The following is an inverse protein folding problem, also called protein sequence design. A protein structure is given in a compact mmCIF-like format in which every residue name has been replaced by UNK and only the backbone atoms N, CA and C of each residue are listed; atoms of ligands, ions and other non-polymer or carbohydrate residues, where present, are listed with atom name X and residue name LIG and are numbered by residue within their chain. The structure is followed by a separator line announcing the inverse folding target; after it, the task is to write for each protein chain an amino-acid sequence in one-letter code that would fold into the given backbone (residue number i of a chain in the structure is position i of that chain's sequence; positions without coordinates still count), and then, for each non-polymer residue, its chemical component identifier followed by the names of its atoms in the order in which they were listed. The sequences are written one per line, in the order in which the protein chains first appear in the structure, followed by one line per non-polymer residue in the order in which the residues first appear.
data_IF_719710364065
#
_entry.id   IF_719710364065
#
_cell.length_a   1.000
_cell.length_b   1.000
_cell.length_c   1.000
_cell.angle_alpha   90.00
_cell.angle_beta   90.00
_cell.angle_gamma   90.00
#
_symmetry.space_group_name_H-M   'P 1'
#
loop_
_entity.id
_entity.type
_entity.pdbx_description
1 polymer ?
#
# COMPACT_ATOMS: atom_id res chain seq x y z
N UNK A 1 -27.80 -9.90 -45.98
CA UNK A 1 -28.26 -10.68 -44.30
C UNK A 1 -27.39 -10.25 -43.86
N UNK A 2 -25.89 -10.31 -43.80
CA UNK A 2 -25.08 -10.34 -42.60
C UNK A 2 -24.96 -8.94 -41.84
N UNK A 3 -25.01 -7.70 -42.44
CA UNK A 3 -24.91 -6.37 -41.72
C UNK A 3 -26.23 -6.34 -40.65
N UNK A 4 -26.97 -7.17 -40.92
CA UNK A 4 -28.91 -7.53 -39.97
C UNK A 4 -27.92 -8.22 -38.30
N UNK A 5 -27.21 -8.75 -38.64
CA UNK A 5 -26.78 -9.75 -37.76
C UNK A 5 -25.82 -9.37 -36.55
N UNK A 6 -24.70 -8.55 -37.54
CA UNK A 6 -23.61 -7.68 -36.58
C UNK A 6 -24.54 -6.71 -35.71
N UNK A 7 -25.31 -6.15 -36.32
CA UNK A 7 -26.27 -5.15 -35.50
C UNK A 7 -26.88 -5.76 -33.95
N UNK A 8 -27.15 -6.53 -33.97
CA UNK A 8 -27.70 -7.11 -33.12
C UNK A 8 -26.72 -7.66 -31.77
N UNK A 9 -25.57 -8.23 -32.05
CA UNK A 9 -24.73 -8.38 -31.24
C UNK A 9 -24.28 -7.12 -30.69
N UNK A 10 -23.97 -6.37 -31.29
CA UNK A 10 -23.27 -5.06 -30.51
C UNK A 10 -24.61 -4.55 -29.69
N UNK A 11 -25.59 -4.50 -29.42
CA UNK A 11 -26.88 -3.86 -29.47
C UNK A 11 -26.93 -5.43 -28.15
N UNK A 12 -26.65 -5.75 -28.18
CA UNK A 12 -26.92 -6.85 -27.15
C UNK A 12 -25.61 -7.22 -25.82
N UNK A 13 -24.31 -6.87 -26.33
CA UNK A 13 -23.27 -6.67 -25.27
C UNK A 13 -23.37 -4.58 -24.79
N UNK A 14 -24.24 -3.90 -25.29
CA UNK A 14 -24.23 -2.66 -24.41
C UNK A 14 -25.21 -2.69 -23.54
N UNK A 15 -26.49 -4.03 -23.61
CA UNK A 15 -27.23 -4.21 -22.43
C UNK A 15 -26.82 -4.68 -20.93
N UNK A 16 -25.76 -5.33 -21.48
CA UNK A 16 -24.31 -6.12 -20.23
C UNK A 16 -23.81 -5.38 -19.34
N UNK A 17 -24.02 -4.28 -19.34
CA UNK A 17 -23.30 -2.86 -18.57
C UNK A 17 -23.94 -3.01 -16.89
N UNK A 18 -24.07 -4.35 -16.69
CA UNK A 18 -24.78 -4.70 -15.16
C UNK A 18 -23.67 -3.80 -14.75
N UNK A 19 -23.63 -3.03 -13.71
CA UNK A 19 -22.91 -2.89 -12.55
C UNK A 19 -22.13 -3.41 -11.72
N UNK A 20 -20.84 -3.58 -12.01
CA UNK A 20 -19.84 -4.63 -12.26
C UNK A 20 -20.45 -4.54 -9.99
N UNK A 21 -20.89 -5.64 -9.41
CA UNK A 21 -21.20 -5.35 -8.11
C UNK A 21 -19.66 -6.03 -7.50
N UNK A 22 -18.60 -4.84 -6.82
CA UNK A 22 -17.26 -5.71 -6.18
C UNK A 22 -17.79 -6.59 -5.75
N UNK A 23 -16.92 -7.74 -5.86
CA UNK A 23 -17.09 -8.94 -4.88
C UNK A 23 -16.56 -8.76 -3.03
N UNK A 24 -17.55 -8.74 -2.25
CA UNK A 24 -17.28 -8.62 -0.85
C UNK A 24 -16.64 -9.99 -0.92
N UNK A 25 -15.51 -10.41 0.09
CA UNK A 25 -14.75 -11.20 0.12
C UNK A 25 -15.30 -11.57 1.56
N UNK A 26 -16.01 -10.81 1.76
CA UNK A 26 -16.03 -11.33 3.85
C UNK A 26 -15.14 -10.26 4.21
N UNK A 27 -14.33 -9.42 3.90
CA UNK A 27 -13.08 -8.91 4.38
C UNK A 27 -13.50 -7.93 5.60
N UNK A 28 -12.91 -7.55 6.37
CA UNK A 28 -13.37 -6.40 7.51
C UNK A 28 -12.04 -5.75 8.01
N UNK A 29 -12.75 -4.77 8.59
CA UNK A 29 -11.37 -3.67 9.04
C UNK A 29 -10.34 -4.41 9.80
N UNK A 30 -10.64 -5.34 10.62
CA UNK A 30 -9.45 -6.14 11.15
C UNK A 30 -8.25 -6.79 10.24
N UNK A 31 -9.10 -7.51 9.31
CA UNK A 31 -7.97 -8.19 8.47
C UNK A 31 -7.18 -6.85 7.80
N UNK A 32 -7.32 -6.09 7.49
CA UNK A 32 -6.80 -5.08 6.88
C UNK A 32 -5.82 -4.16 7.64
N UNK A 33 -5.93 -4.07 8.94
CA UNK A 33 -5.49 -3.78 10.35
C UNK A 33 -3.81 -4.82 10.35
N UNK A 34 -4.45 -6.14 10.33
CA UNK A 34 -3.11 -7.23 10.38
C UNK A 34 -2.32 -6.72 9.33
N UNK A 35 -2.93 -6.53 7.92
CA UNK A 35 -1.76 -6.45 6.87
C UNK A 35 -0.76 -4.76 7.51
N UNK A 36 -1.64 -4.00 7.87
CA UNK A 36 -0.72 -2.90 8.08
C UNK A 36 0.01 -2.72 9.34
N UNK A 37 -0.19 -3.54 10.34
CA UNK A 37 0.39 -4.05 11.66
C UNK A 37 1.97 -4.01 10.65
N UNK A 38 1.97 -5.29 9.84
CA UNK A 38 3.51 -5.98 8.90
C UNK A 38 3.89 -4.74 8.20
N UNK A 39 2.95 -3.51 7.24
CA UNK A 39 3.65 -3.07 6.38
C UNK A 39 4.48 -2.24 7.09
N UNK A 40 3.88 -1.77 8.16
CA UNK A 40 4.65 -0.63 9.37
C UNK A 40 5.95 -1.30 10.23
N UNK A 41 5.83 -3.07 10.00
CA UNK A 41 7.40 -3.26 9.87
C UNK A 41 7.79 -3.14 9.11
N UNK A 42 7.93 -3.54 7.73
CA UNK A 42 8.28 -3.05 6.69
C UNK A 42 8.84 -1.68 6.21
N UNK A 43 8.38 -0.77 6.40
CA UNK A 43 8.63 0.52 6.87
C UNK A 43 10.22 0.68 7.85
N UNK A 44 9.70 0.18 9.29
CA UNK A 44 10.62 0.61 10.18
C UNK A 44 11.65 -0.58 9.27
N UNK A 45 12.01 -1.45 8.61
CA UNK A 45 13.23 -1.97 8.19
C UNK A 45 13.46 -1.41 7.08
N UNK A 46 12.47 -0.49 6.00
CA UNK A 46 13.71 -0.27 4.79
C UNK A 46 13.98 1.25 5.46
N UNK A 47 13.82 1.52 6.32
CA UNK A 47 14.43 3.02 7.41
C UNK A 47 15.64 2.69 7.86
N UNK A 48 15.89 1.60 8.38
CA UNK A 48 16.89 0.37 9.12
C UNK A 48 18.24 0.74 7.70
N UNK A 49 17.70 -0.39 6.96
CA UNK A 49 18.37 -0.54 5.93
C UNK A 49 19.15 0.45 5.32
N UNK A 50 18.30 1.76 5.06
CA UNK A 50 18.73 3.09 4.01
C UNK A 50 19.27 4.15 4.90
N UNK A 51 18.68 4.36 6.09
CA UNK A 51 18.91 5.38 6.78
C UNK A 51 20.50 5.23 7.79
N UNK A 52 21.46 5.79 7.75
CA UNK A 52 22.65 5.46 8.02
C UNK A 52 22.36 6.20 9.67
N UNK A 53 21.94 7.31 9.79
CA UNK A 53 21.48 8.09 10.73
C UNK A 53 20.69 7.79 11.52
N UNK A 54 21.34 6.74 13.17
CA UNK A 54 20.68 6.13 14.21
C UNK A 54 19.27 7.36 14.71
N UNK A 55 19.35 8.51 15.07
CA UNK A 55 18.93 9.40 15.40
C UNK A 55 17.41 9.32 14.34
N UNK A 56 17.18 9.21 13.11
CA UNK A 56 16.46 8.94 12.27
C UNK A 56 15.53 8.13 12.72
N UNK A 57 16.16 6.88 12.01
CA UNK A 57 15.93 5.36 12.71
C UNK A 57 15.08 5.81 14.30
N UNK A 58 15.63 6.01 14.81
CA UNK A 58 15.22 6.09 16.42
C UNK A 58 13.67 6.70 15.96
N UNK A 59 13.54 8.10 15.76
CA UNK A 59 12.21 8.88 15.19
C UNK A 59 11.35 8.13 14.71
N UNK A 60 11.76 7.27 13.69
CA UNK A 60 10.73 6.74 12.47
C UNK A 60 10.22 5.59 14.08
N UNK A 61 11.40 4.80 14.73
CA UNK A 61 10.48 3.71 15.25
C UNK A 61 9.77 4.40 16.59
N UNK A 62 10.08 5.44 16.99
CA UNK A 62 9.27 6.42 18.50
C UNK A 62 8.41 6.11 17.81
N UNK A 63 7.64 6.93 16.62
CA UNK A 63 6.18 6.95 16.47
C UNK A 63 5.11 6.33 16.94
N UNK A 64 3.89 6.56 17.00
CA UNK A 64 3.08 6.12 17.35
C UNK A 64 1.62 6.37 16.31
N UNK A 65 0.38 5.36 16.48
CA UNK A 65 -0.53 5.79 16.11
C UNK A 65 -0.96 7.16 16.54
N UNK A 66 -2.09 7.93 15.92
CA UNK A 66 -2.89 9.02 16.28
C UNK A 66 -4.20 8.26 16.28
N UNK A 67 -5.05 8.65 16.68
CA UNK A 67 -6.80 8.84 16.97
C UNK A 67 -7.37 9.84 16.31
N UNK A 68 -8.03 8.69 15.17
CA UNK A 68 -9.43 8.89 14.14
C UNK A 68 -10.53 8.90 14.53
N UNK A 69 -11.58 9.79 14.13
CA UNK A 69 -12.67 8.54 14.52
C UNK A 69 -13.69 8.96 13.06
N UNK A 70 -14.87 8.41 12.70
CA UNK A 70 -15.55 8.39 11.58
C UNK A 70 -14.89 8.22 10.32
N UNK A 71 -13.66 7.80 10.39
CA UNK A 71 -13.09 7.05 8.75
C UNK A 71 -14.20 5.90 8.33
N UNK A 72 -14.17 6.14 6.75
CA UNK A 72 -14.48 5.49 6.10
C UNK A 72 -13.42 4.23 5.31
N UNK A 73 -13.74 3.25 4.56
CA UNK A 73 -12.93 2.53 4.00
C UNK A 73 -12.45 3.45 2.75
N UNK A 74 -12.66 4.05 2.14
CA UNK A 74 -12.54 4.76 0.82
C UNK A 74 -11.69 6.06 1.66
N UNK A 75 -11.81 6.50 2.69
CA UNK A 75 -10.72 7.41 3.11
C UNK A 75 -9.28 6.45 3.60
N UNK A 76 -9.48 5.30 4.19
CA UNK A 76 -8.62 4.50 4.30
C UNK A 76 -7.67 3.85 2.81
N UNK A 77 -8.56 3.73 2.12
CA UNK A 77 -8.12 3.62 0.65
C UNK A 77 -7.23 4.55 0.14
N UNK A 78 -7.64 5.96 -0.08
CA UNK A 78 -7.16 7.12 -0.53
C UNK A 78 -5.57 7.31 -0.19
N UNK A 79 -5.57 7.16 1.52
CA UNK A 79 -4.13 7.21 2.40
C UNK A 79 -3.26 5.85 1.85
N UNK A 80 -3.94 4.67 1.52
CA UNK A 80 -2.75 3.50 1.49
C UNK A 80 -2.08 4.01 0.07
N UNK A 81 -3.35 4.60 -1.10
CA UNK A 81 -3.01 5.27 -2.79
C UNK A 81 -1.82 6.03 -2.18
N UNK A 82 -1.57 6.98 -1.39
CA UNK A 82 -0.76 7.90 -0.95
C UNK A 82 0.78 7.23 -0.67
N UNK A 83 0.60 6.57 0.69
CA UNK A 83 1.01 5.26 0.71
C UNK A 83 2.44 4.24 -0.30
N UNK A 84 1.40 4.02 -1.00
CA UNK A 84 2.22 3.41 -2.06
C UNK A 84 2.77 4.41 -3.00
N UNK A 85 2.63 5.28 -3.41
CA UNK A 85 2.89 6.68 -4.30
C UNK A 85 4.47 6.44 -3.44
N UNK A 86 4.90 6.66 -1.99
CA UNK A 86 6.12 6.75 -1.76
C UNK A 86 6.79 5.59 -1.71
N UNK A 87 6.22 3.98 -1.78
CA UNK A 87 6.80 3.60 -1.60
C UNK A 87 7.08 2.87 -3.47
N UNK A 88 6.79 3.46 -4.38
CA UNK A 88 7.01 3.60 -5.68
C UNK A 88 8.05 4.51 -6.00
N UNK A 89 8.34 6.00 -5.23
CA UNK A 89 9.23 6.53 -5.31
C UNK A 89 10.99 5.27 -4.68
N UNK A 90 10.55 4.75 -3.95
CA UNK A 90 11.68 4.00 -3.61
C UNK A 90 12.32 3.01 -4.09
N UNK A 91 11.25 1.98 -4.64
CA UNK A 91 11.39 1.16 -5.89
C UNK A 91 11.84 1.38 -7.25
N UNK A 92 11.24 2.49 -7.60
CA UNK A 92 12.19 3.36 -8.72
C UNK A 92 13.67 3.32 -8.23
N UNK A 93 14.05 4.50 -7.38
CA UNK A 93 15.57 4.56 -6.77
C UNK A 93 16.35 3.79 -6.49
N UNK A 94 15.55 2.62 -6.23
CA UNK A 94 16.20 0.61 -6.54
C UNK A 94 16.37 0.12 -7.80
N UNK A 95 15.68 0.84 -8.74
CA UNK A 95 15.70 -0.07 -10.36
C UNK A 95 14.55 -1.03 -10.17
N UNK A 96 13.42 -0.77 -9.11
CA UNK A 96 12.45 -1.68 -9.21
C UNK A 96 11.32 -1.39 -9.95
N UNK A 97 10.49 -1.71 -10.56
CA UNK A 97 9.00 -1.34 -11.59
C UNK A 97 8.36 -0.71 -10.64
N UNK A 98 7.12 0.48 -10.56
CA UNK A 98 6.09 0.51 -9.78
C UNK A 98 5.10 -0.19 -9.88
N UNK A 99 4.50 -0.36 -8.81
CA UNK A 99 2.91 -0.90 -8.78
C UNK A 99 1.96 0.34 -9.61
N UNK A 100 1.11 -0.13 -9.87
CA UNK A 100 -0.04 0.00 -10.38
C UNK A 100 -1.05 0.59 -9.67
N UNK A 101 -1.12 1.82 -9.37
CA UNK A 101 -2.36 2.21 -8.27
C UNK A 101 -3.57 1.55 -8.85
N UNK A 102 -4.26 0.92 -7.90
CA UNK A 102 -6.26 0.75 -8.10
C UNK A 102 -6.95 2.48 -8.21
N UNK A 103 -7.43 1.72 -9.50
CA UNK A 103 -8.94 2.75 -9.66
C UNK A 103 -10.56 2.20 -8.85
N UNK A 104 -10.43 2.86 -7.98
CA UNK A 104 -11.61 2.18 -7.11
C UNK A 104 -12.33 3.74 -6.84
N UNK A 105 -13.89 3.71 -7.76
CA UNK A 105 -14.97 5.31 -7.49
C UNK A 105 -15.42 5.01 -5.53
N UNK A 106 -15.09 6.23 -4.80
CA UNK A 106 -15.25 6.54 -3.71
C UNK A 106 -16.39 5.80 -3.33
N UNK A 107 -17.61 6.43 -4.02
CA UNK A 107 -18.97 5.84 -3.53
C UNK A 107 -18.79 4.08 -3.04
N UNK A 108 -18.30 3.15 -3.64
CA UNK A 108 -18.26 1.62 -3.76
C UNK A 108 -17.58 1.35 -2.66
N UNK A 109 -16.22 2.06 -2.19
CA UNK A 109 -15.11 1.50 -1.39
C UNK A 109 -15.60 0.21 -0.15
N UNK A 110 -15.20 -0.82 -0.33
CA UNK A 110 -15.64 -2.02 0.94
C UNK A 110 -14.26 -2.03 1.71
N UNK A 111 -14.26 -2.73 2.60
CA UNK A 111 -12.98 -3.36 3.06
C UNK A 111 -11.89 -4.41 1.97
N UNK A 112 -12.70 -5.01 1.52
CA UNK A 112 -12.21 -5.60 0.61
C UNK A 112 -11.18 -5.10 -0.52
N UNK A 113 -11.98 -4.26 -0.99
CA UNK A 113 -10.83 -3.13 -1.86
C UNK A 113 -9.56 -2.37 -0.80
N UNK A 114 -9.64 -2.29 0.09
CA UNK A 114 -9.01 -1.71 0.85
C UNK A 114 -7.76 -3.07 1.21
N UNK A 115 -8.12 -3.96 1.44
CA UNK A 115 -7.16 -5.36 2.00
C UNK A 115 -6.74 -5.75 0.57
N UNK A 116 -7.01 -5.93 -0.61
CA UNK A 116 -6.36 -5.94 -1.89
C UNK A 116 -5.24 -4.74 -1.86
N UNK A 117 -5.61 -3.82 -2.13
CA UNK A 117 -4.60 -2.75 -2.01
C UNK A 117 -3.74 -2.51 -0.90
N UNK A 118 -3.65 -3.00 0.22
CA UNK A 118 -2.92 -3.31 1.32
C UNK A 118 -2.35 -4.99 1.23
N UNK A 119 -2.74 -5.20 0.48
CA UNK A 119 -1.62 -6.77 -0.24
C UNK A 119 -0.45 -7.02 -0.88
N UNK A 120 -1.29 -5.70 -1.48
CA UNK A 120 -0.20 -5.29 -2.94
C UNK A 120 0.95 -4.59 -2.34
N UNK A 121 0.66 -3.34 -1.26
CA UNK A 121 1.76 -2.61 -0.61
C UNK A 121 2.58 -3.18 0.28
N UNK A 122 2.07 -4.40 1.06
CA UNK A 122 2.95 -5.37 1.65
C UNK A 122 3.87 -6.14 0.86
N UNK A 123 3.10 -6.76 -0.16
CA UNK A 123 3.99 -8.09 -1.15
C UNK A 123 5.17 -7.04 -1.96
N UNK A 124 5.00 -5.64 -2.21
CA UNK A 124 5.43 -4.80 -2.89
C UNK A 124 6.79 -4.36 -2.20
N UNK A 125 6.14 -4.23 -1.01
CA UNK A 125 7.82 -3.42 0.19
C UNK A 125 8.72 -4.94 0.73
N UNK A 126 7.82 -5.77 0.66
CA UNK A 126 8.71 -6.97 0.97
C UNK A 126 9.63 -7.62 -0.20
N UNK A 127 9.27 -7.64 -1.59
CA UNK A 127 10.00 -7.75 -2.35
C UNK A 127 11.23 -6.33 -2.85
N UNK A 128 10.82 -4.96 -2.25
CA UNK A 128 12.34 -4.14 -1.94
C UNK A 128 12.75 -4.86 -1.24
N UNK A 129 12.95 -5.18 0.61
CA UNK A 129 13.23 -5.52 1.06
C UNK A 129 14.11 -6.51 0.86
N UNK A 130 13.67 -7.67 0.17
CA UNK A 130 14.34 -8.82 -0.70
C UNK A 130 15.13 -8.19 -1.98
N UNK A 131 15.21 -7.08 -2.33
CA UNK A 131 16.34 -6.51 -3.29
C UNK A 131 17.18 -5.72 -2.60
N UNK A 132 16.99 -5.39 -1.40
CA UNK A 132 17.97 -4.67 -0.23
C UNK A 132 18.54 -5.17 0.62
N UNK A 133 18.84 -6.96 0.54
CA UNK A 133 19.15 -7.15 1.84
C UNK A 133 19.54 -8.64 1.18
N UNK A 134 20.58 -9.97 2.18
CA UNK A 134 21.41 -11.05 1.75
C UNK A 134 20.27 -12.08 1.70
N UNK A 135 20.60 -12.94 1.14
CA UNK A 135 19.57 -14.41 1.16
C UNK A 135 19.26 -15.07 2.21
N UNK A 136 20.38 -14.48 3.16
CA UNK A 136 20.18 -14.44 4.84
C UNK A 136 18.68 -13.97 5.58
N UNK A 137 18.30 -13.03 5.14
CA UNK A 137 17.54 -12.47 5.44
C UNK A 137 16.18 -13.01 5.58
N UNK A 138 14.83 -13.50 6.62
CA UNK A 138 13.74 -14.40 6.40
C UNK A 138 13.01 -13.10 6.46
N UNK A 139 12.10 -13.24 5.70
CA UNK A 139 11.11 -12.24 4.97
C UNK A 139 9.68 -12.64 5.63
N UNK A 140 9.62 -14.09 6.15
CA UNK A 140 8.45 -15.19 6.46
C UNK A 140 7.86 -13.98 7.62
N UNK A 141 8.86 -13.05 8.48
CA UNK A 141 8.26 -12.38 9.69
C UNK A 141 7.60 -11.17 9.08
N UNK A 142 7.57 -10.80 7.57
CA UNK A 142 6.44 -10.18 7.55
C UNK A 142 4.70 -10.03 6.87
N UNK A 143 4.91 -11.77 6.96
CA UNK A 143 3.63 -12.47 6.74
C UNK A 143 2.97 -12.74 7.45
N UNK A 144 2.87 -12.60 8.83
CA UNK A 144 2.89 -12.55 10.91
C UNK A 144 0.70 -12.73 9.83
N UNK A 145 0.17 -13.66 10.38
CA UNK A 145 -1.24 -13.47 10.52
C UNK A 145 -1.65 -13.01 11.90
N UNK A 146 -2.27 -11.70 12.18
CA UNK A 146 -2.54 -10.80 13.28
C UNK A 146 -3.95 -11.39 13.71
N UNK A 147 -4.44 -11.75 14.70
CA UNK A 147 -6.07 -12.22 15.14
C UNK A 147 -6.06 -10.88 15.87
N UNK A 148 -7.14 -9.78 15.42
CA UNK A 148 -6.98 -8.66 15.69
C UNK A 148 -9.19 -8.91 16.10
N UNK A 149 -9.88 -8.56 16.48
CA UNK A 149 -11.23 -8.13 16.64
C UNK A 149 -11.63 -6.66 16.96
N UNK A 150 -12.86 -6.39 16.21
CA UNK A 150 -13.42 -5.08 16.26
C UNK A 150 -12.96 -3.84 16.00
N UNK A 151 -11.83 -4.02 14.60
CA UNK A 151 -11.48 -2.50 14.26
C UNK A 151 -12.55 -1.92 13.59
N UNK A 152 -12.11 -0.97 13.44
CA UNK A 152 -13.26 -0.20 12.48
C UNK A 152 -12.12 0.68 11.47
N UNK A 153 -12.78 1.01 10.61
CA UNK A 153 -11.89 1.94 9.49
C UNK A 153 -11.07 2.97 10.35
N UNK A 154 -11.18 3.54 11.06
CA UNK A 154 -10.70 4.39 11.85
C UNK A 154 -9.17 3.69 12.37
N UNK A 155 -9.29 2.67 13.06
CA UNK A 155 -8.10 2.16 13.77
C UNK A 155 -7.09 1.72 12.55
N UNK A 156 -7.34 1.41 11.46
CA UNK A 156 -6.87 1.08 10.11
C UNK A 156 -5.98 2.31 9.45
N UNK A 157 -7.17 3.27 9.44
CA UNK A 157 -6.60 4.44 8.78
C UNK A 157 -5.65 5.38 10.01
N UNK A 158 -5.55 4.96 11.35
CA UNK A 158 -4.29 5.13 12.35
C UNK A 158 -2.95 4.59 11.52
N UNK A 159 -3.29 3.46 11.48
CA UNK A 159 -2.00 2.51 11.42
C UNK A 159 -0.98 3.16 9.78
N UNK A 160 -2.18 3.23 8.81
CA UNK A 160 -2.08 3.80 7.49
C UNK A 160 -1.29 5.59 7.28
N UNK A 161 -2.08 5.91 8.57
CA UNK A 161 -1.34 7.70 8.77
C UNK A 161 0.49 7.35 9.29
N UNK A 162 0.23 6.13 10.07
CA UNK A 162 1.44 6.09 10.82
C UNK A 162 2.38 5.24 10.09
N UNK A 163 2.32 4.39 9.01
CA UNK A 163 3.56 3.86 7.81
C UNK A 163 3.38 5.22 6.90
N UNK A 164 2.39 6.01 6.25
CA UNK A 164 2.95 7.22 5.51
C UNK A 164 4.06 8.26 6.41
N UNK A 165 3.47 8.88 7.62
CA UNK A 165 4.29 9.86 8.66
C UNK A 165 5.71 8.97 8.70
N UNK A 166 5.81 7.71 8.92
CA UNK A 166 7.07 7.02 9.19
C UNK A 166 8.34 7.23 7.55
N UNK A 167 7.32 7.17 6.62
CA UNK A 167 8.29 7.17 4.94
C UNK A 167 8.53 8.49 5.13
N UNK A 168 7.45 9.08 5.27
CA UNK A 168 7.79 10.96 5.18
C UNK A 168 8.91 11.63 5.82
N UNK A 169 8.81 11.35 7.21
CA UNK A 169 9.88 11.56 7.81
C UNK A 169 11.20 11.43 7.68
N UNK A 170 11.51 9.97 7.20
CA UNK A 170 12.41 9.51 6.83
C UNK A 170 13.03 10.24 5.29
N UNK A 171 12.02 10.21 4.44
CA UNK A 171 12.29 10.68 3.54
C UNK A 171 12.84 12.51 3.77
N UNK A 172 12.55 13.13 4.30
CA UNK A 172 12.61 14.03 4.85
C UNK A 172 13.90 14.64 4.90
N UNK A 173 14.45 14.03 6.12
CA UNK A 173 15.36 14.04 7.40
C UNK A 173 16.61 13.23 6.41
N UNK A 174 16.43 12.34 5.57
CA UNK A 174 17.88 10.96 5.26
C UNK A 174 18.22 11.42 3.76
N UNK A 175 17.41 12.65 3.07
CA UNK A 175 17.52 12.65 1.46
C UNK A 175 17.35 11.63 0.98
N UNK A 176 16.26 10.08 1.28
CA UNK A 176 15.76 9.29 0.49
C UNK A 176 15.02 9.66 -1.05
N UNK A 177 14.84 11.07 -0.86
CA UNK A 177 14.23 11.85 -2.40
C UNK A 177 15.46 12.05 -3.01
N UNK A 178 16.57 12.19 -2.50
CA UNK A 178 17.31 12.94 -3.41
C UNK A 178 18.37 11.91 -4.17
N UNK A 179 18.59 10.98 -3.97
CA UNK A 179 19.48 10.18 -4.15
C UNK A 179 19.52 10.09 -6.29
N UNK A 180 18.58 10.13 -6.77
CA UNK A 180 18.19 10.30 -8.15
C UNK A 180 19.32 10.71 -9.21
N UNK A 181 20.33 11.76 -8.77
CA UNK A 181 21.10 12.47 -9.66
C UNK A 181 22.35 12.63 -9.84
N UNK A 182 23.49 12.07 -9.22
CA UNK A 182 24.91 12.14 -9.04
C UNK A 182 25.90 10.88 -9.39
N UNK A 183 25.70 10.20 -10.96
CA UNK A 183 26.18 8.93 -11.14
C UNK A 183 26.28 8.59 -12.60
N UNK A 184 26.35 9.27 -13.44
CA UNK A 184 27.16 8.96 -14.40
C UNK A 184 28.18 10.21 -15.69
N UNK A 185 29.00 10.67 -14.92
CA UNK A 185 29.69 11.90 -16.26
C UNK A 185 31.07 11.75 -15.80
N UNK A 186 31.80 10.83 -15.65
CA UNK A 186 33.19 10.77 -16.16
C UNK A 186 33.56 9.45 -16.87
#
# INVERSE_FOLDING_TARGET
MALARVLLIAATLAMLSGKAWALDLGLTPSHVYSLWTNINRTVIECVNLTVKDTTIVSGVKAMATKKFTGKKPADVLALALHVEGLWNTLRIQSDLPPTLQAIAPESMTTPTDVYLESSKILASSVEWIIGNTDSSHLVAGYFVRHTFKDKTPSDVYALVDLAQRRMQFAFDHSGLATQSGEGSGQ
#
